data_IF_532981027448
#
_entry.id   IF_532981027448
#
_cell.length_a   1.000
_cell.length_b   1.000
_cell.length_c   1.000
_cell.angle_alpha   90.00
_cell.angle_beta   90.00
_cell.angle_gamma   90.00
#
_symmetry.space_group_name_H-M   'P 1'
#
loop_
_entity.id
_entity.type
_entity.pdbx_description
1 polymer ?
#
# COMPACT_ATOMS: atom_id res chain seq x y z
N UNK A 1 6.71 12.52 -0.68
CA UNK A 1 7.76 11.59 -1.16
C UNK A 1 8.68 11.90 -0.11
N UNK A 2 9.75 11.02 -0.04
CA UNK A 2 11.04 10.68 0.81
C UNK A 2 12.27 10.71 -0.43
N UNK A 3 11.98 11.40 -1.67
CA UNK A 3 12.96 11.48 -2.68
C UNK A 3 14.00 12.19 -2.96
N UNK A 4 14.35 12.95 -1.40
CA UNK A 4 15.42 13.96 -1.51
C UNK A 4 15.40 15.33 -2.67
N UNK A 5 14.41 15.11 -3.23
CA UNK A 5 14.10 16.14 -4.21
C UNK A 5 12.69 17.07 -3.74
N UNK A 6 11.76 16.57 -3.16
CA UNK A 6 10.34 17.21 -2.62
C UNK A 6 10.81 17.63 -1.02
N UNK A 7 10.15 18.83 -0.85
CA UNK A 7 9.98 19.40 0.26
C UNK A 7 8.51 18.74 1.03
N UNK A 8 8.18 18.84 2.24
CA UNK A 8 7.00 18.42 2.59
C UNK A 8 6.04 19.58 2.07
N UNK A 9 4.70 19.26 1.41
CA UNK A 9 3.78 19.98 1.79
C UNK A 9 3.38 21.17 2.66
N UNK A 10 3.39 22.44 1.66
CA UNK A 10 3.32 23.80 2.18
C UNK A 10 2.13 24.21 2.09
N UNK A 11 1.06 24.61 3.15
CA UNK A 11 -0.05 25.71 3.91
C UNK A 11 0.85 26.47 3.64
N UNK A 12 0.08 27.33 2.39
CA UNK A 12 0.43 28.91 2.24
C UNK A 12 -0.45 29.87 2.54
N UNK A 13 -0.88 30.52 4.12
CA UNK A 13 -1.59 31.04 4.67
C UNK A 13 -1.20 32.40 5.13
N UNK A 14 -1.90 33.45 4.35
CA UNK A 14 -1.77 34.74 4.60
C UNK A 14 -2.92 36.17 4.34
N UNK A 15 -2.62 37.02 4.10
CA UNK A 15 -3.88 38.05 3.73
C UNK A 15 -4.79 37.62 2.85
N UNK A 16 -5.86 37.43 3.14
CA UNK A 16 -6.80 37.08 2.09
C UNK A 16 -7.26 38.45 0.83
N UNK A 17 -6.46 38.11 -0.54
CA UNK A 17 -6.74 39.14 -1.77
C UNK A 17 -8.05 39.64 -2.21
N UNK A 18 -8.84 38.45 -1.85
CA UNK A 18 -10.58 38.46 -2.37
C UNK A 18 -11.16 39.46 -1.26
N UNK A 19 -11.15 39.42 -0.05
CA UNK A 19 -12.10 40.24 1.20
C UNK A 19 -11.78 41.27 1.54
N UNK A 20 -12.62 42.33 1.85
CA UNK A 20 -12.54 43.64 2.58
C UNK A 20 -10.90 43.78 3.14
N UNK A 21 -10.77 45.00 3.31
CA UNK A 21 -9.07 45.25 3.26
C UNK A 21 -9.67 45.87 5.07
N UNK A 22 -9.85 45.00 5.87
CA UNK A 22 -9.97 44.92 7.36
C UNK A 22 -9.63 43.48 7.93
N UNK A 23 -9.27 43.62 9.19
CA UNK A 23 -9.39 42.36 10.00
C UNK A 23 -9.90 41.20 9.64
N UNK A 24 -11.28 41.37 9.67
CA UNK A 24 -12.40 40.46 9.08
C UNK A 24 -12.04 39.88 7.55
N UNK A 25 -11.43 40.77 6.69
CA UNK A 25 -11.58 40.37 5.67
C UNK A 25 -10.10 39.50 5.43
N UNK A 26 -9.45 40.24 5.71
CA UNK A 26 -7.57 39.77 5.95
C UNK A 26 -7.64 38.14 6.66
N UNK A 27 -8.59 38.09 7.46
CA UNK A 27 -8.48 36.45 8.31
C UNK A 27 -10.01 35.60 7.76
N UNK A 28 -10.28 35.77 6.27
CA UNK A 28 -11.27 35.57 5.74
C UNK A 28 -12.47 35.13 6.56
N UNK A 29 -12.89 35.91 7.22
CA UNK A 29 -14.65 35.98 8.05
C UNK A 29 -14.10 35.43 9.22
N UNK A 30 -12.85 34.28 9.81
CA UNK A 30 -12.98 33.42 10.68
C UNK A 30 -12.32 34.13 11.81
N UNK A 31 -12.83 34.12 13.00
CA UNK A 31 -12.46 34.36 14.61
C UNK A 31 -11.13 33.77 14.73
N UNK A 32 -9.76 33.99 15.52
CA UNK A 32 -8.56 33.42 15.62
C UNK A 32 -8.51 31.81 16.36
N UNK A 33 -9.56 31.82 17.23
CA UNK A 33 -9.70 30.18 17.77
C UNK A 33 -9.98 29.22 16.40
N UNK A 34 -11.03 29.88 15.05
CA UNK A 34 -11.38 29.05 14.43
C UNK A 34 -10.61 29.00 12.94
N UNK A 35 -9.88 30.29 12.98
CA UNK A 35 -8.82 30.09 12.27
C UNK A 35 -7.42 29.11 13.06
N UNK A 36 -7.35 28.53 13.92
CA UNK A 36 -6.41 27.65 14.67
C UNK A 36 -6.66 26.78 14.40
N UNK A 37 -7.85 26.19 14.79
CA UNK A 37 -8.51 25.22 14.48
C UNK A 37 -8.44 24.11 13.23
N UNK A 38 -9.08 25.22 12.40
CA UNK A 38 -8.35 24.78 10.74
C UNK A 38 -7.19 24.73 10.15
N UNK A 39 -6.25 25.10 10.67
CA UNK A 39 -5.13 24.62 10.58
C UNK A 39 -4.50 23.37 11.00
N UNK A 40 -4.50 23.45 12.53
CA UNK A 40 -4.58 22.01 13.00
C UNK A 40 -4.78 20.95 12.29
N UNK A 41 -5.84 20.97 11.81
CA UNK A 41 -6.77 19.47 11.33
C UNK A 41 -6.23 19.77 9.60
N UNK A 42 -5.95 20.73 9.40
CA UNK A 42 -5.19 20.82 7.89
C UNK A 42 -3.52 20.18 8.41
N UNK A 43 -3.05 20.21 9.45
CA UNK A 43 -1.41 19.84 9.67
C UNK A 43 -1.31 18.79 10.26
N UNK A 44 -2.52 18.11 11.03
CA UNK A 44 -2.91 16.60 10.97
C UNK A 44 -3.04 16.27 10.24
N UNK A 45 -3.98 16.37 9.44
CA UNK A 45 -4.60 15.49 8.07
C UNK A 45 -3.12 15.18 7.11
N UNK A 46 -2.45 16.71 7.14
CA UNK A 46 -0.85 16.23 6.12
C UNK A 46 -0.01 15.21 6.93
N UNK A 47 0.12 15.34 8.20
CA UNK A 47 1.80 14.95 8.76
C UNK A 47 1.08 13.71 8.82
N UNK A 48 -0.68 12.82 9.29
CA UNK A 48 -0.94 12.07 9.61
C UNK A 48 -0.83 10.62 7.58
N UNK A 49 -0.98 11.54 6.53
CA UNK A 49 -0.94 11.17 5.62
C UNK A 49 0.24 10.76 4.87
N UNK A 50 1.53 11.66 5.34
CA UNK A 50 3.04 11.97 5.10
C UNK A 50 3.98 11.84 5.68
N UNK A 51 3.86 11.47 7.23
CA UNK A 51 4.16 11.40 7.99
C UNK A 51 5.29 12.68 7.87
N UNK A 52 5.09 14.07 7.66
CA UNK A 52 5.64 15.52 7.91
C UNK A 52 4.76 16.07 8.32
N UNK A 53 4.96 17.07 9.23
CA UNK A 53 4.45 18.56 9.58
C UNK A 53 4.21 19.16 8.01
N UNK A 54 3.49 19.91 7.43
CA UNK A 54 3.08 20.92 6.47
C UNK A 54 4.15 21.90 6.42
N UNK A 55 4.82 22.43 5.79
CA UNK A 55 5.48 24.07 6.04
C UNK A 55 4.38 24.73 5.91
N UNK A 56 4.22 25.63 7.29
CA UNK A 56 3.14 26.98 7.21
C UNK A 56 4.14 28.22 6.72
N UNK A 57 3.88 28.19 5.80
CA UNK A 57 3.96 29.78 4.72
C UNK A 57 3.14 30.98 5.19
N UNK A 58 4.12 31.80 6.10
CA UNK A 58 2.77 33.25 6.67
C UNK A 58 3.64 34.28 6.63
N UNK A 59 2.93 35.72 7.39
CA UNK A 59 3.82 36.52 8.24
C UNK A 59 3.70 36.87 9.45
N UNK A 60 4.22 37.58 10.07
CA UNK A 60 3.99 38.12 11.18
C UNK A 60 2.45 38.44 11.89
N UNK A 61 2.39 39.85 10.70
CA UNK A 61 1.44 40.14 11.08
C UNK A 61 -0.03 40.06 10.86
N UNK A 62 -0.04 39.04 9.83
CA UNK A 62 -1.23 38.19 9.80
C UNK A 62 -1.38 36.60 10.66
N UNK A 63 -0.55 36.35 11.22
CA UNK A 63 -0.61 35.19 12.40
C UNK A 63 -1.05 35.91 13.42
N UNK A 64 0.10 37.47 13.74
CA UNK A 64 -0.49 37.76 15.42
C UNK A 64 -2.21 37.88 15.53
N UNK A 65 -2.60 38.84 14.06
CA UNK A 65 -4.32 39.13 14.40
C UNK A 65 -5.43 38.19 13.92
N UNK A 66 -4.69 36.79 12.90
CA UNK A 66 -5.88 35.90 12.63
C UNK A 66 -5.68 34.82 13.28
N UNK A 67 -4.85 34.37 14.00
CA UNK A 67 -4.39 33.21 15.21
C UNK A 67 -3.89 33.25 16.13
N UNK A 68 -4.98 34.78 16.28
CA UNK A 68 -4.31 35.35 18.04
C UNK A 68 -3.19 35.13 18.65
N UNK A 69 -2.01 35.00 17.76
CA UNK A 69 -0.72 34.71 17.99
C UNK A 69 -0.38 33.30 18.78
N UNK A 70 -1.29 32.26 18.48
CA UNK A 70 -1.34 30.90 18.81
C UNK A 70 0.13 30.41 19.04
N UNK A 71 0.78 29.96 19.95
CA UNK A 71 2.31 29.08 19.73
C UNK A 71 1.98 27.94 20.14
N UNK A 72 0.92 27.02 19.44
CA UNK A 72 1.14 25.64 19.56
C UNK A 72 1.03 24.84 18.00
N UNK A 73 1.65 25.75 16.86
CA UNK A 73 2.92 25.11 15.80
C UNK A 73 3.84 25.09 15.58
N UNK A 74 4.54 24.44 16.64
CA UNK A 74 6.14 24.38 17.05
C UNK A 74 6.84 23.22 15.94
N UNK A 75 5.72 22.34 15.78
CA UNK A 75 6.39 20.82 15.01
C UNK A 75 6.18 21.28 13.74
N UNK A 76 5.55 22.27 13.35
CA UNK A 76 5.18 22.83 11.72
C UNK A 76 6.76 23.67 11.53
N UNK A 77 7.56 22.81 10.14
CA UNK A 77 8.07 23.87 9.68
C UNK A 77 7.58 25.60 9.32
N UNK A 78 8.34 26.55 9.68
CA UNK A 78 7.88 27.52 9.03
C UNK A 78 8.88 28.32 8.29
N UNK A 79 7.90 28.81 7.24
CA UNK A 79 8.31 29.62 5.65
C UNK A 79 7.79 31.11 5.76
N UNK A 80 8.44 31.85 6.22
CA UNK A 80 8.49 33.28 6.81
C UNK A 80 8.51 34.46 5.69
N UNK A 81 7.35 34.88 5.26
CA UNK A 81 7.51 36.24 4.30
C UNK A 81 7.37 37.63 5.70
N UNK A 82 8.03 38.33 5.08
CA UNK A 82 7.87 39.99 5.32
C UNK A 82 6.47 40.33 5.39
N UNK A 83 5.90 40.80 6.18
CA UNK A 83 5.01 41.80 6.11
C UNK A 83 4.83 43.42 4.93
N UNK A 84 3.97 43.51 4.71
CA UNK A 84 3.81 44.82 3.52
C UNK A 84 4.72 45.89 3.85
N UNK A 85 5.29 46.32 5.19
CA UNK A 85 6.05 47.25 5.20
C UNK A 85 7.63 46.71 5.31
N UNK A 86 8.27 45.46 5.33
CA UNK A 86 9.78 44.69 5.30
C UNK A 86 10.26 44.24 4.17
N UNK A 87 9.96 45.19 3.05
CA UNK A 87 10.52 45.01 1.72
C UNK A 87 12.06 45.59 2.00
N UNK A 88 12.66 45.21 2.96
CA UNK A 88 14.11 45.79 3.30
C UNK A 88 15.52 44.72 3.30
N UNK A 89 15.17 43.45 2.95
CA UNK A 89 15.99 42.37 3.27
C UNK A 89 16.86 41.80 4.49
N UNK A 90 16.00 42.19 5.23
CA UNK A 90 16.71 41.95 6.84
C UNK A 90 15.41 40.62 6.89
N UNK A 91 15.86 39.70 8.42
CA UNK A 91 14.85 38.45 8.85
C UNK A 91 13.70 39.27 9.91
N UNK A 92 12.96 38.40 9.27
CA UNK A 92 11.25 39.54 10.06
C UNK A 92 11.21 38.81 11.05
N UNK A 93 10.84 39.55 12.04
CA UNK A 93 10.18 38.85 13.61
C UNK A 93 9.34 37.80 12.84
N UNK A 94 9.53 36.78 13.85
CA UNK A 94 8.49 35.37 13.85
C UNK A 94 7.58 35.55 14.58
N UNK A 95 7.03 34.43 14.59
CA UNK A 95 5.42 34.37 15.88
C UNK A 95 6.13 33.61 16.48
N UNK A 96 5.23 33.50 17.64
CA UNK A 96 5.64 32.47 19.00
C UNK A 96 5.63 31.18 18.99
N UNK A 97 5.39 30.02 17.87
CA UNK A 97 5.15 28.86 18.20
C UNK A 97 6.68 28.40 17.24
N UNK A 98 7.11 29.45 17.01
CA UNK A 98 8.44 29.02 16.63
C UNK A 98 9.51 30.08 17.00
N UNK A 99 10.58 29.62 17.36
CA UNK A 99 12.27 29.16 17.81
C UNK A 99 12.78 30.18 16.70
N UNK A 100 12.68 29.56 15.42
CA UNK A 100 13.68 29.93 14.51
C UNK A 100 12.33 29.49 13.08
N UNK A 101 13.13 30.25 12.09
CA UNK A 101 12.14 30.22 10.86
C UNK A 101 13.24 28.73 9.55
N UNK A 102 12.71 28.27 9.15
CA UNK A 102 13.03 26.91 8.11
C UNK A 102 13.66 27.69 6.60
N UNK A 103 11.98 28.84 6.05
CA UNK A 103 12.65 29.05 5.19
C UNK A 103 12.40 30.86 5.33
N UNK A 104 12.97 31.64 4.47
CA UNK A 104 12.62 32.93 4.96
C UNK A 104 13.03 33.32 3.17
N UNK A 105 11.46 33.88 2.91
CA UNK A 105 11.21 35.02 1.31
C UNK A 105 11.59 36.28 1.55
N UNK A 106 13.00 36.43 0.76
CA UNK A 106 13.37 37.43 1.39
C UNK A 106 13.30 38.88 -0.08
N UNK A 107 11.98 38.50 -0.96
CA UNK A 107 11.91 38.91 -2.26
C UNK A 107 10.48 38.27 -3.04
N UNK A 108 9.71 39.14 -3.20
CA UNK A 108 8.67 38.82 -4.47
C UNK A 108 9.16 38.64 -5.81
N UNK A 109 10.80 38.90 -6.12
CA UNK A 109 11.28 38.76 -7.40
C UNK A 109 12.50 38.50 -7.52
N UNK A 110 13.26 38.14 -8.59
CA UNK A 110 14.59 38.16 -8.48
C UNK A 110 15.04 37.72 -9.61
N UNK A 111 16.29 36.96 -9.64
CA UNK A 111 16.99 35.93 -10.66
C UNK A 111 16.46 34.65 -10.44
N UNK A 112 15.20 34.05 -9.33
CA UNK A 112 14.58 32.70 -9.56
C UNK A 112 14.06 33.00 -10.22
N UNK A 113 12.84 32.08 -10.55
CA UNK A 113 11.44 32.19 -10.68
C UNK A 113 10.77 32.01 -9.29
N UNK A 114 9.81 33.35 -9.75
CA UNK A 114 9.17 33.87 -8.34
C UNK A 114 9.43 34.39 -7.29
N UNK A 115 9.36 34.25 -5.90
CA UNK A 115 9.75 34.73 -5.17
C UNK A 115 10.70 34.62 -4.54
N UNK A 116 11.79 34.97 -4.11
CA UNK A 116 13.07 34.70 -4.16
C UNK A 116 13.44 34.07 -2.31
N UNK A 117 13.83 32.96 -2.18
CA UNK A 117 13.94 31.81 -0.72
C UNK A 117 14.97 31.58 -0.37
N UNK A 118 15.39 31.35 0.88
CA UNK A 118 16.59 30.72 1.00
C UNK A 118 15.97 29.99 2.60
N UNK A 119 16.38 28.99 2.62
CA UNK A 119 16.96 27.51 3.19
C UNK A 119 17.53 28.57 4.52
N UNK A 120 17.17 27.76 5.59
CA UNK A 120 18.08 28.13 6.89
C UNK A 120 19.25 27.18 7.45
N UNK A 121 20.07 27.08 6.64
CA UNK A 121 20.74 25.73 7.25
C UNK A 121 21.87 25.01 5.74
N UNK A 122 22.78 24.61 5.53
CA UNK A 122 23.27 23.94 5.00
C UNK A 122 22.69 23.13 3.89
N UNK A 123 23.39 22.95 2.52
CA UNK A 123 22.80 21.73 1.62
C UNK A 123 22.39 20.71 2.00
N UNK A 124 23.12 19.99 2.95
CA UNK A 124 23.12 18.80 3.28
C UNK A 124 21.85 18.61 4.48
N UNK A 125 21.80 19.61 5.14
CA UNK A 125 20.89 19.66 5.94
C UNK A 125 19.36 20.09 5.20
N UNK A 126 19.24 20.82 4.06
CA UNK A 126 18.31 20.95 3.06
C UNK A 126 18.27 19.77 2.24
N UNK A 127 19.13 18.69 2.05
CA UNK A 127 18.61 17.75 1.29
C UNK A 127 18.24 16.71 2.89
N UNK A 128 18.83 16.59 3.87
CA UNK A 128 17.93 15.53 4.67
C UNK A 128 16.65 16.64 4.81
N UNK A 129 16.48 17.91 5.13
CA UNK A 129 14.94 18.28 5.55
C UNK A 129 14.18 17.48 4.31
N UNK A 130 14.62 17.48 3.08
CA UNK A 130 13.68 16.87 2.04
C UNK A 130 13.42 15.40 2.24
N UNK A 131 14.18 14.69 2.47
CA UNK A 131 14.31 13.15 2.81
C UNK A 131 13.37 13.27 3.60
N UNK A 132 13.56 13.87 4.68
CA UNK A 132 12.31 13.71 6.32
C UNK A 132 12.96 13.09 7.39
N UNK A 133 12.72 13.35 8.16
CA UNK A 133 12.82 12.51 9.80
C UNK A 133 12.15 11.09 9.78
N UNK A 134 12.76 9.93 10.16
CA UNK A 134 12.39 8.79 10.61
C UNK A 134 10.90 8.98 11.37
N UNK A 135 9.92 8.08 10.49
CA UNK A 135 8.30 8.22 10.37
C UNK A 135 8.03 7.69 11.84
N UNK A 136 7.13 8.15 12.53
CA UNK A 136 6.70 7.71 13.95
C UNK A 136 5.09 7.11 13.42
N UNK A 137 4.78 6.69 12.48
CA UNK A 137 4.05 5.51 11.80
C UNK A 137 4.45 4.44 12.31
N UNK A 138 5.74 3.82 12.07
CA UNK A 138 6.36 2.65 12.62
C UNK A 138 5.99 2.55 14.28
N UNK A 139 6.49 3.22 14.87
CA UNK A 139 6.24 3.37 16.52
C UNK A 139 4.34 3.56 16.68
N UNK A 140 3.56 4.03 16.28
CA UNK A 140 2.42 4.27 16.03
C UNK A 140 1.68 3.05 15.88
N UNK A 141 1.88 2.27 15.00
CA UNK A 141 1.54 0.74 14.72
C UNK A 141 1.53 -0.17 15.64
N UNK A 142 3.03 -0.09 15.97
CA UNK A 142 3.85 -0.80 17.12
C UNK A 142 3.03 -1.17 18.19
N UNK A 143 3.14 0.26 18.99
CA UNK A 143 2.44 0.70 20.08
C UNK A 143 1.04 0.30 19.93
N UNK A 144 0.28 0.58 18.83
CA UNK A 144 -1.33 0.25 18.58
C UNK A 144 -1.88 -1.16 18.68
N UNK A 145 -0.21 -2.14 18.25
CA UNK A 145 -0.60 -3.45 18.43
C UNK A 145 -0.27 -4.33 20.22
N UNK A 146 0.22 -3.20 20.82
CA UNK A 146 0.30 -3.75 22.25
C UNK A 146 1.86 -3.96 22.60
N UNK A 147 3.07 -2.52 21.33
CA UNK A 147 4.57 -2.85 21.41
C UNK A 147 5.27 -4.12 21.87
N UNK A 148 5.89 -4.33 23.03
CA UNK A 148 6.59 -5.58 23.41
C UNK A 148 5.65 -6.76 23.64
N UNK A 149 4.27 -6.27 24.39
CA UNK A 149 3.70 -7.46 23.94
C UNK A 149 3.15 -8.16 23.32
N UNK A 150 3.12 -7.59 21.94
CA UNK A 150 2.58 -8.31 20.54
C UNK A 150 3.41 -9.20 20.69
N UNK A 151 3.13 -9.81 19.29
CA UNK A 151 3.63 -11.04 19.12
C UNK A 151 5.19 -10.95 17.63
N UNK A 152 5.10 -9.35 17.49
CA UNK A 152 6.89 -9.26 17.17
C UNK A 152 7.29 -9.03 18.03
N UNK A 153 7.51 -8.98 19.54
CA UNK A 153 8.36 -9.37 20.53
C UNK A 153 8.86 -7.49 20.51
N UNK A 154 10.35 -7.34 20.95
CA UNK A 154 10.97 -6.03 21.29
C UNK A 154 11.39 -5.83 20.05
N UNK A 155 12.27 -4.64 19.14
CA UNK A 155 12.86 -4.07 18.43
C UNK A 155 14.15 -4.55 18.49
N UNK A 156 14.87 -5.03 17.69
CA UNK A 156 16.46 -5.59 17.21
C UNK A 156 16.86 -4.60 16.68
N UNK A 157 16.12 -3.31 16.50
CA UNK A 157 17.28 -2.23 15.96
C UNK A 157 16.17 -0.92 16.22
N UNK A 158 16.65 -0.10 15.30
CA UNK A 158 16.39 1.65 15.14
C UNK A 158 15.72 1.39 13.75
N UNK A 159 14.72 2.38 13.55
CA UNK A 159 14.44 2.62 12.18
C UNK A 159 14.94 2.35 11.08
N UNK A 160 15.21 1.90 9.66
CA UNK A 160 16.24 2.27 8.68
C UNK A 160 15.22 2.86 7.51
N UNK A 161 16.32 3.69 6.74
CA UNK A 161 14.83 3.62 5.45
C UNK A 161 15.39 2.51 4.61
N UNK A 162 14.71 2.37 3.35
CA UNK A 162 14.34 1.17 1.96
C UNK A 162 13.87 2.25 1.09
N UNK A 163 13.94 1.89 0.44
CA UNK A 163 13.38 2.21 -1.22
C UNK A 163 11.93 2.50 -1.20
N UNK A 164 11.56 3.87 -1.04
CA UNK A 164 10.41 4.64 -0.94
C UNK A 164 9.83 4.58 0.38
N UNK A 165 10.33 4.17 1.22
CA UNK A 165 9.53 3.57 2.92
C UNK A 165 10.79 3.62 3.94
N UNK A 166 10.26 3.26 4.59
CA UNK A 166 11.27 2.86 6.19
C UNK A 166 10.57 1.54 6.64
N UNK A 167 11.44 0.81 7.24
CA UNK A 167 11.58 -0.24 8.12
C UNK A 167 12.11 -0.41 9.41
N UNK A 168 11.54 -1.12 10.55
CA UNK A 168 11.98 -1.80 11.80
C UNK A 168 12.30 -3.15 11.52
N UNK A 169 12.94 -3.99 12.27
CA UNK A 169 13.26 -5.39 12.51
C UNK A 169 12.96 -5.39 14.11
N UNK A 170 12.18 -6.28 14.36
CA UNK A 170 11.63 -6.69 15.76
C UNK A 170 12.27 -8.23 15.57
N UNK A 171 12.31 -8.94 17.52
CA UNK A 171 12.53 -10.21 17.82
C UNK A 171 11.88 -10.95 16.70
N UNK A 172 10.52 -11.19 16.05
CA UNK A 172 9.77 -12.14 15.37
C UNK A 172 9.74 -11.49 14.14
N UNK A 173 9.81 -10.24 13.53
CA UNK A 173 8.79 -9.84 12.23
C UNK A 173 9.51 -8.49 11.74
N UNK A 174 8.68 -7.74 10.81
CA UNK A 174 9.26 -6.43 10.35
C UNK A 174 8.31 -5.68 10.25
N UNK A 175 8.21 -4.35 10.84
CA UNK A 175 7.16 -3.35 10.20
C UNK A 175 7.63 -2.87 9.42
N UNK A 176 7.19 -2.60 8.09
CA UNK A 176 7.77 -1.75 6.96
C UNK A 176 6.10 -0.39 6.18
N UNK A 177 7.05 0.35 6.67
CA UNK A 177 6.43 1.72 6.30
C UNK A 177 6.19 2.10 4.36
N UNK A 178 5.31 2.36 4.25
CA UNK A 178 5.07 3.88 3.02
C UNK A 178 4.19 4.84 3.47
N UNK A 179 4.37 5.92 2.73
CA UNK A 179 3.51 7.09 2.82
C UNK A 179 2.04 6.81 1.59
N UNK A 180 2.41 5.60 0.92
CA UNK A 180 1.12 5.40 0.13
C UNK A 180 0.34 3.80 0.84
N UNK A 181 1.03 3.34 1.43
CA UNK A 181 0.49 1.97 2.27
C UNK A 181 -0.05 2.23 3.64
N UNK A 182 1.03 3.09 4.31
CA UNK A 182 0.80 2.50 5.78
C UNK A 182 2.26 2.34 6.35
N UNK A 183 2.45 1.96 8.05
CA UNK A 183 2.88 0.99 8.68
C UNK A 183 2.08 -0.07 8.95
N UNK A 184 2.72 -1.78 8.21
CA UNK A 184 1.71 -2.95 8.70
C UNK A 184 3.29 -3.83 8.76
N UNK A 185 3.06 -4.93 9.83
CA UNK A 185 3.78 -5.65 10.48
C UNK A 185 3.97 -7.29 9.60
N UNK A 186 5.24 -7.91 9.27
CA UNK A 186 5.42 -9.19 8.59
C UNK A 186 5.99 -9.55 9.73
N UNK A 187 5.90 -11.39 10.06
CA UNK A 187 6.52 -12.08 10.54
C UNK A 187 6.60 -13.58 9.47
N UNK A 188 7.34 -14.36 10.23
CA UNK A 188 7.37 -15.92 10.38
C UNK A 188 7.75 -15.77 8.57
N UNK A 189 7.47 -17.23 8.31
CA UNK A 189 7.73 -17.86 7.13
C UNK A 189 6.94 -16.81 5.86
N UNK A 190 6.07 -15.99 5.98
CA UNK A 190 5.37 -14.78 5.50
C UNK A 190 6.17 -13.90 4.77
N UNK A 191 7.04 -13.50 6.02
CA UNK A 191 7.95 -12.65 5.59
C UNK A 191 9.53 -13.06 5.24
N UNK A 192 10.25 -14.36 5.26
CA UNK A 192 11.02 -15.24 4.66
C UNK A 192 10.81 -15.17 3.39
N UNK A 193 9.23 -15.48 3.32
CA UNK A 193 8.87 -15.65 1.76
C UNK A 193 8.89 -14.03 0.97
N UNK A 194 8.25 -13.40 1.68
CA UNK A 194 8.23 -11.71 1.11
C UNK A 194 9.30 -11.65 0.77
N UNK A 195 10.76 -11.37 1.69
CA UNK A 195 11.49 -11.03 1.42
C UNK A 195 12.80 -12.22 0.18
N UNK A 196 12.71 -13.40 0.11
CA UNK A 196 12.84 -13.94 -1.45
C UNK A 196 12.62 -13.04 -2.41
N UNK A 197 11.04 -12.91 -2.64
CA UNK A 197 10.32 -11.98 -3.52
C UNK A 197 10.71 -10.54 -4.22
N UNK A 198 12.14 -10.13 -3.63
CA UNK A 198 13.06 -8.52 -3.49
C UNK A 198 12.21 -8.26 -2.45
N UNK A 199 11.00 -8.53 -1.61
CA UNK A 199 10.58 -6.87 -0.48
C UNK A 199 9.79 -6.07 -1.19
N UNK A 200 9.61 -5.09 -0.52
CA UNK A 200 9.49 -3.61 -0.80
C UNK A 200 9.75 -3.04 -2.49
N UNK A 201 10.94 -3.60 -2.92
CA UNK A 201 11.16 -3.19 -4.16
C UNK A 201 10.68 -4.44 -5.16
N UNK A 202 10.19 -5.73 -5.06
CA UNK A 202 9.45 -6.21 -5.56
C UNK A 202 8.40 -6.38 -5.99
N UNK A 203 7.87 -7.25 -6.87
CA UNK A 203 6.77 -7.57 -7.45
C UNK A 203 5.02 -7.37 -6.82
N UNK A 204 5.46 -7.64 -5.29
CA UNK A 204 4.33 -7.94 -4.61
C UNK A 204 4.12 -6.19 -3.45
N UNK A 205 5.45 -5.59 -3.66
CA UNK A 205 5.19 -3.92 -3.22
C UNK A 205 5.02 -4.00 -1.78
N UNK A 206 5.00 -3.01 -1.20
CA UNK A 206 4.57 -2.69 -0.05
C UNK A 206 3.17 -3.48 0.67
N UNK A 207 3.75 -3.90 1.78
CA UNK A 207 2.25 -4.27 2.64
C UNK A 207 1.04 -3.38 2.75
N UNK A 208 -0.36 -3.71 2.44
CA UNK A 208 -1.63 -2.99 2.97
C UNK A 208 -2.37 -3.74 4.32
N UNK A 209 -1.84 -5.08 4.74
CA UNK A 209 -2.91 -5.26 6.15
C UNK A 209 -1.61 -6.06 7.15
N UNK A 210 -2.15 -6.30 8.03
CA UNK A 210 -0.94 -6.90 9.43
C UNK A 210 -1.34 -8.60 8.93
N UNK A 211 -0.95 -9.59 9.45
CA UNK A 211 -1.56 -10.69 9.90
C UNK A 211 -2.55 -11.00 10.09
N UNK A 212 -3.65 -11.28 8.90
CA UNK A 212 -4.39 -11.26 9.33
C UNK A 212 -5.00 -13.29 8.75
N UNK A 213 -5.43 -13.98 10.06
CA UNK A 213 -5.67 -15.34 10.39
C UNK A 213 -7.40 -15.73 9.27
N UNK A 214 -6.94 -16.60 8.64
CA UNK A 214 -7.84 -16.89 8.02
C UNK A 214 -9.12 -17.51 9.04
N UNK A 215 -10.48 -17.40 8.54
CA UNK A 215 -11.97 -17.80 9.53
C UNK A 215 -12.29 -19.11 10.02
N UNK A 216 -11.18 -20.01 9.49
CA UNK A 216 -11.54 -21.50 9.94
C UNK A 216 -9.84 -21.66 11.29
N UNK A 217 -8.58 -20.66 10.99
CA UNK A 217 -8.00 -20.27 11.94
C UNK A 217 -6.32 -21.32 11.92
N UNK A 218 -6.84 -21.87 10.19
CA UNK A 218 -5.50 -22.56 10.26
C UNK A 218 -4.31 -22.45 9.28
N UNK A 219 -4.46 -21.09 9.08
CA UNK A 219 -3.32 -20.19 8.60
C UNK A 219 -3.99 -18.64 8.67
N UNK A 220 -2.86 -17.94 7.38
CA UNK A 220 -2.43 -16.52 7.91
C UNK A 220 -2.38 -16.06 6.40
N UNK A 221 -2.69 -14.83 6.10
CA UNK A 221 -2.14 -13.73 5.10
C UNK A 221 -1.57 -12.89 5.45
N UNK A 222 -1.10 -12.14 4.19
CA UNK A 222 -0.93 -10.79 4.66
C UNK A 222 -1.01 -9.92 3.12
N UNK A 223 -1.79 -8.68 2.68
CA UNK A 223 -2.47 -8.20 1.69
C UNK A 223 -1.10 -7.31 1.17
N UNK A 224 -1.05 -7.03 -0.20
CA UNK A 224 0.64 -6.54 -0.92
C UNK A 224 -0.54 -5.73 -1.72
N UNK A 225 0.54 -4.21 -1.83
CA UNK A 225 -0.27 -3.33 -2.94
C UNK A 225 0.25 -3.53 -4.56
N UNK A 226 0.65 -4.50 -4.56
CA UNK A 226 1.72 -5.32 -6.31
C UNK A 226 0.52 -4.86 -6.89
N UNK A 227 0.45 -5.06 -8.22
CA UNK A 227 0.33 -5.00 -9.44
C UNK A 227 -1.35 -5.89 -9.47
N UNK A 228 -2.49 -5.21 -9.97
CA UNK A 228 -3.55 -6.44 -9.60
C UNK A 228 -3.79 -6.55 -8.25
N UNK A 229 -3.41 -6.29 -6.95
CA UNK A 229 -3.65 -6.83 -5.88
C UNK A 229 -2.72 -7.80 -5.68
N UNK A 230 -2.03 -8.32 -4.34
CA UNK A 230 -1.13 -9.27 -3.93
C UNK A 230 -1.70 -10.00 -2.61
N UNK A 231 -1.38 -11.18 -2.65
CA UNK A 231 -1.16 -11.71 -0.73
C UNK A 231 -0.29 -12.76 -0.74
N UNK A 232 0.61 -13.20 0.36
CA UNK A 232 1.32 -14.37 0.92
C UNK A 232 0.28 -15.07 1.58
N UNK A 233 0.04 -16.29 1.37
CA UNK A 233 -0.94 -17.33 2.09
C UNK A 233 -0.31 -18.27 2.77
N UNK A 234 -0.06 -18.19 4.15
CA UNK A 234 0.62 -19.00 5.11
C UNK A 234 -0.78 -20.06 5.83
N UNK A 235 -0.01 -21.71 5.76
CA UNK A 235 -0.34 -22.70 6.35
C UNK A 235 0.62 -23.77 6.87
N UNK A 236 0.12 -24.38 7.96
CA UNK A 236 1.02 -25.51 8.40
C UNK A 236 1.57 -26.33 7.63
N UNK A 237 0.35 -26.36 6.92
CA UNK A 237 0.64 -27.74 5.79
C UNK A 237 1.03 -27.47 4.61
N UNK A 238 0.80 -26.08 4.06
CA UNK A 238 1.45 -25.57 2.60
C UNK A 238 2.56 -24.82 2.53
N UNK A 239 2.89 -24.38 3.48
CA UNK A 239 4.00 -23.14 4.05
C UNK A 239 3.49 -21.77 3.24
N UNK A 240 4.45 -21.16 3.16
CA UNK A 240 3.67 -19.73 2.46
C UNK A 240 4.21 -19.59 0.92
N UNK A 241 3.07 -18.93 0.57
CA UNK A 241 3.15 -18.73 -1.11
C UNK A 241 2.56 -17.54 -1.89
N UNK A 242 2.76 -17.15 -2.61
CA UNK A 242 2.41 -15.72 -3.25
C UNK A 242 1.39 -15.89 -4.47
N UNK A 243 -0.06 -14.86 -4.13
CA UNK A 243 -0.66 -15.14 -5.45
C UNK A 243 -0.88 -13.61 -5.57
N UNK A 244 -1.00 -13.02 -6.80
CA UNK A 244 -1.19 -12.01 -7.50
C UNK A 244 -1.99 -11.89 -8.61
N UNK A 245 -2.46 -10.50 -8.91
CA UNK A 245 -3.12 -9.79 -9.91
C UNK A 245 -4.56 -11.10 -10.22
N UNK A 246 -4.64 -11.39 -11.50
CA UNK A 246 -6.01 -12.18 -12.00
C UNK A 246 -5.88 -13.54 -11.15
N UNK A 247 -4.85 -14.07 -10.78
CA UNK A 247 -5.14 -15.43 -10.40
C UNK A 247 -5.92 -15.35 -9.01
N UNK A 248 -4.79 -14.24 -8.20
CA UNK A 248 -5.88 -13.53 -6.75
C UNK A 248 -7.14 -13.10 -6.58
N UNK A 249 -7.97 -12.50 -7.68
CA UNK A 249 -8.95 -12.14 -7.94
C UNK A 249 -9.68 -13.12 -8.19
N UNK A 250 -9.67 -14.13 -8.98
CA UNK A 250 -10.37 -15.52 -9.20
C UNK A 250 -10.23 -15.90 -7.70
N UNK A 251 -9.32 -16.50 -7.39
CA UNK A 251 -9.21 -17.15 -5.85
C UNK A 251 -9.84 -16.60 -4.86
N UNK A 252 -10.37 -15.08 -4.57
CA UNK A 252 -10.92 -14.55 -3.32
C UNK A 252 -12.32 -14.30 -4.30
N UNK A 253 -12.56 -14.16 -5.45
CA UNK A 253 -13.86 -14.19 -6.10
C UNK A 253 -14.72 -15.62 -6.07
N UNK A 254 -13.99 -16.80 -6.10
CA UNK A 254 -15.03 -17.92 -6.01
C UNK A 254 -14.62 -18.90 -4.50
N UNK A 255 -14.69 -17.64 -3.38
CA UNK A 255 -14.61 -18.08 -1.86
C UNK A 255 -13.05 -18.27 -1.34
N UNK A 256 -11.83 -18.26 -2.00
CA UNK A 256 -11.04 -18.63 -1.48
C UNK A 256 -9.99 -19.59 -0.95
N UNK A 257 -10.03 -19.50 0.43
CA UNK A 257 -9.23 -20.83 0.99
C UNK A 257 -10.30 -21.94 1.48
N UNK A 258 -11.71 -21.11 2.33
CA UNK A 258 -12.56 -22.34 2.16
C UNK A 258 -13.03 -23.33 1.34
N UNK A 259 -12.93 -22.82 -0.15
CA UNK A 259 -13.42 -23.73 -1.43
C UNK A 259 -11.99 -24.09 -2.20
N UNK A 260 -11.31 -23.37 -2.47
CA UNK A 260 -9.41 -23.88 -3.02
C UNK A 260 -8.34 -24.32 -2.46
N UNK A 261 -8.71 -24.26 -0.89
CA UNK A 261 -7.86 -24.49 0.36
C UNK A 261 -7.11 -23.47 -0.17
N UNK A 262 -5.66 -23.54 0.70
CA UNK A 262 -4.52 -22.53 0.83
C UNK A 262 -3.40 -22.93 -0.59
N UNK A 263 -2.62 -21.81 -1.22
CA UNK A 263 -1.76 -22.02 -1.97
C UNK A 263 -0.98 -23.16 -1.79
N UNK A 264 -0.27 -23.74 -2.47
CA UNK A 264 1.33 -24.51 -2.99
C UNK A 264 1.79 -24.23 -4.05
N UNK A 265 2.26 -23.39 -4.47
CA UNK A 265 2.92 -22.65 -5.72
C UNK A 265 2.68 -21.42 -5.60
N UNK A 266 4.07 -20.46 -5.76
CA UNK A 266 3.73 -19.06 -6.33
C UNK A 266 3.14 -19.60 -7.68
N UNK A 267 3.25 -18.23 -7.87
CA UNK A 267 2.31 -17.87 -9.33
C UNK A 267 3.52 -18.13 -10.78
N UNK A 268 3.25 -19.10 -11.08
CA UNK A 268 4.69 -20.03 -12.24
C UNK A 268 3.91 -19.30 -13.36
N UNK A 269 4.92 -19.77 -14.35
CA UNK A 269 4.42 -19.20 -15.89
C UNK A 269 4.01 -20.98 -16.26
N UNK A 270 2.99 -21.51 -17.13
CA UNK A 270 2.95 -22.46 -17.76
C UNK A 270 4.34 -23.12 -18.87
N UNK A 271 4.47 -24.25 -18.71
CA UNK A 271 4.96 -25.36 -19.71
C UNK A 271 5.33 -24.34 -21.05
N UNK A 272 4.15 -24.23 -21.40
CA UNK A 272 4.32 -23.93 -23.15
C UNK A 272 4.02 -22.07 -23.47
N UNK A 273 4.77 -21.58 -22.30
CA UNK A 273 4.98 -20.64 -22.29
C UNK A 273 4.13 -19.38 -22.34
N UNK A 274 2.84 -19.53 -22.44
CA UNK A 274 1.54 -18.93 -22.82
C UNK A 274 0.54 -18.32 -21.71
N UNK A 275 0.43 -19.13 -20.68
CA UNK A 275 0.03 -18.61 -19.69
C UNK A 275 0.23 -18.33 -17.70
N UNK A 276 -0.29 -18.18 -17.02
CA UNK A 276 0.12 -18.58 -15.96
C UNK A 276 -0.80 -18.96 -14.45
N UNK A 277 0.05 -20.11 -13.66
CA UNK A 277 -0.95 -20.53 -12.84
C UNK A 277 -0.27 -20.79 -11.43
N UNK A 278 -1.18 -20.91 -10.32
CA UNK A 278 -1.37 -21.77 -9.26
C UNK A 278 -2.01 -22.83 -8.59
N UNK A 279 -1.08 -23.55 -7.92
CA UNK A 279 -2.04 -24.85 -6.96
C UNK A 279 -2.66 -24.37 -6.03
N UNK A 280 -3.22 -25.09 -5.42
CA UNK A 280 -4.07 -25.19 -4.15
C UNK A 280 -4.72 -26.61 -3.11
N UNK A 281 -4.24 -26.35 -2.21
CA UNK A 281 -4.36 -27.89 -1.62
C UNK A 281 -5.49 -28.35 -0.99
N UNK A 282 -6.74 -27.63 -1.89
CA UNK A 282 -8.24 -28.15 -2.08
C UNK A 282 -8.76 -29.70 -2.05
N UNK A 283 -9.68 -29.66 -1.90
CA UNK A 283 -9.99 -31.54 -1.96
C UNK A 283 -10.33 -31.83 -2.99
N UNK A 284 -8.95 -32.93 -3.20
CA UNK A 284 -8.98 -33.56 -4.04
C UNK A 284 -7.63 -32.56 -5.13
N UNK A 285 -6.90 -31.81 -4.90
CA UNK A 285 -5.95 -30.61 -5.38
C UNK A 285 -7.26 -29.63 -6.26
N UNK A 286 -6.61 -28.31 -6.24
CA UNK A 286 -6.92 -27.13 -7.23
C UNK A 286 -6.34 -26.89 -7.83
N UNK A 287 -6.11 -25.84 -8.92
CA UNK A 287 -6.05 -24.83 -9.74
C UNK A 287 -6.34 -23.61 -10.48
N UNK A 288 -5.64 -22.53 -10.06
CA UNK A 288 -6.22 -22.03 -11.15
C UNK A 288 -5.53 -21.45 -12.43
N UNK A 289 -5.48 -21.05 -13.49
CA UNK A 289 -4.94 -21.13 -14.83
C UNK A 289 -5.51 -19.82 -15.40
N UNK A 290 -4.66 -19.21 -15.97
CA UNK A 290 -4.93 -17.34 -16.61
C UNK A 290 -4.13 -17.59 -17.98
N UNK A 291 -4.42 -16.87 -18.96
CA UNK A 291 -4.03 -16.43 -20.17
C UNK A 291 -4.56 -15.02 -20.26
N UNK A 292 -3.96 -14.28 -21.38
CA UNK A 292 -4.86 -13.12 -22.32
C UNK A 292 -6.26 -12.91 -22.30
N UNK A 293 -5.81 -14.33 -23.65
CA UNK A 293 -7.26 -14.62 -23.55
C UNK A 293 -8.62 -15.31 -23.54
N UNK A 294 -8.41 -16.11 -22.05
CA UNK A 294 -9.17 -16.56 -21.36
C UNK A 294 -9.53 -16.01 -19.80
N UNK A 295 -8.75 -15.41 -19.60
CA UNK A 295 -8.83 -15.01 -18.18
C UNK A 295 -8.50 -15.95 -17.15
N UNK A 296 -8.84 -15.84 -16.05
CA UNK A 296 -8.33 -16.80 -15.14
C UNK A 296 -9.23 -17.16 -14.23
N UNK A 297 -9.27 -18.78 -14.76
CA UNK A 297 -10.35 -20.11 -14.36
C UNK A 297 -9.83 -21.18 -13.60
N UNK A 298 -10.91 -21.39 -12.24
CA UNK A 298 -10.34 -22.51 -11.59
C UNK A 298 -10.68 -24.11 -12.26
N UNK A 299 -10.12 -25.25 -11.73
CA UNK A 299 -10.25 -26.58 -11.78
C UNK A 299 -9.61 -27.34 -10.51
N UNK A 300 -10.78 -28.06 -10.48
CA UNK A 300 -10.80 -28.86 -9.11
C UNK A 300 -10.83 -30.46 -9.15
N UNK A 301 -10.55 -31.05 -7.94
CA UNK A 301 -11.21 -32.58 -7.60
C UNK A 301 -10.48 -33.54 -8.55
N UNK A 302 -11.74 -34.37 -9.51
CA UNK A 302 -11.52 -35.07 -10.18
C UNK A 302 -11.23 -34.84 -11.95
N UNK A 303 -11.78 -33.64 -11.58
CA UNK A 303 -11.41 -32.63 -13.18
C UNK A 303 -9.83 -32.81 -13.29
N UNK A 304 -9.57 -31.77 -12.48
CA UNK A 304 -8.16 -31.20 -12.40
C UNK A 304 -7.74 -32.69 -12.71
N UNK A 305 -7.62 -33.61 -11.17
CA UNK A 305 -6.84 -34.72 -11.83
C UNK A 305 -6.76 -35.45 -13.05
N UNK A 306 -8.26 -35.41 -13.95
CA UNK A 306 -7.58 -36.01 -15.21
C UNK A 306 -7.59 -35.23 -16.13
N UNK A 307 -7.33 -33.55 -16.22
CA UNK A 307 -7.29 -32.70 -17.22
C UNK A 307 -5.19 -32.74 -17.05
N UNK A 308 -4.84 -32.98 -15.87
CA UNK A 308 -3.24 -33.43 -15.26
C UNK A 308 -2.65 -34.23 -15.83
N UNK A 309 -3.54 -36.10 -16.07
CA UNK A 309 -3.33 -36.79 -16.53
C UNK A 309 -2.82 -36.70 -18.04
N UNK A 310 -4.06 -35.62 -19.03
CA UNK A 310 -4.24 -35.50 -20.25
C UNK A 310 -3.09 -34.63 -20.67
N UNK A 311 -2.44 -33.77 -20.23
CA UNK A 311 -1.14 -32.85 -20.40
C UNK A 311 -1.61 -31.36 -19.63
N UNK A 312 -2.31 -31.25 -19.07
CA UNK A 312 -2.62 -30.02 -18.46
C UNK A 312 -3.17 -29.09 -19.94
N UNK A 313 -2.76 -27.78 -19.73
CA UNK A 313 -2.67 -26.69 -21.14
C UNK A 313 -2.15 -27.14 -21.75
N UNK A 314 -1.17 -27.99 -22.36
CA UNK A 314 -0.51 -28.53 -23.42
C UNK A 314 -1.43 -29.90 -24.23
N UNK A 315 -2.00 -30.18 -22.97
CA UNK A 315 -3.11 -31.64 -23.72
C UNK A 315 -4.47 -30.65 -24.31
N UNK A 316 -5.52 -30.80 -23.46
CA UNK A 316 -7.05 -30.04 -23.33
C UNK A 316 -7.25 -28.74 -23.72
N UNK A 317 -5.45 -27.92 -23.11
CA UNK A 317 -5.74 -26.21 -23.45
C UNK A 317 -6.12 -25.71 -22.03
N UNK A 318 -6.36 -24.57 -22.30
CA UNK A 318 -6.67 -23.79 -21.19
C UNK A 318 -7.91 -23.93 -20.61
N UNK A 319 -8.68 -23.77 -19.07
CA UNK A 319 -9.91 -23.68 -19.03
C UNK A 319 -10.44 -22.39 -19.55
N UNK A 320 -11.82 -22.33 -20.14
CA UNK A 320 -12.74 -21.16 -20.78
C UNK A 320 -13.78 -21.30 -19.94
N UNK A 321 -13.72 -21.70 -18.58
CA UNK A 321 -14.92 -22.19 -17.75
C UNK A 321 -14.32 -21.94 -16.51
N UNK A 322 -14.75 -21.75 -15.18
CA UNK A 322 -15.17 -22.36 -14.12
C UNK A 322 -15.69 -23.71 -13.96
N UNK A 323 -15.62 -24.35 -12.85
CA UNK A 323 -16.52 -25.50 -12.64
C UNK A 323 -18.02 -25.19 -12.73
N UNK A 324 -18.89 -25.56 -13.45
CA UNK A 324 -20.23 -25.75 -13.55
C UNK A 324 -20.77 -26.96 -13.40
N UNK A 325 -21.72 -26.82 -12.77
CA UNK A 325 -22.86 -28.07 -12.30
C UNK A 325 -23.56 -28.80 -13.72
N UNK A 326 -24.02 -29.80 -13.37
CA UNK A 326 -24.56 -30.50 -15.07
C UNK A 326 -26.06 -29.84 -14.90
N UNK A 327 -26.52 -30.13 -15.91
CA UNK A 327 -28.22 -29.61 -15.87
C UNK A 327 -29.20 -30.61 -15.09
N UNK A 328 -28.41 -31.79 -14.90
CA UNK A 328 -29.23 -33.25 -14.29
C UNK A 328 -29.04 -32.95 -13.24
N UNK A 329 -27.99 -32.07 -11.78
CA UNK A 329 -27.37 -31.57 -10.94
C UNK A 329 -26.36 -33.33 -10.45
N UNK A 330 -26.07 -33.58 -11.12
CA UNK A 330 -25.42 -35.03 -10.63
C UNK A 330 -24.13 -34.65 -11.10
N UNK A 331 -23.55 -34.06 -11.50
CA UNK A 331 -22.27 -34.14 -11.85
C UNK A 331 -21.76 -32.34 -12.01
N UNK A 332 -20.15 -32.47 -12.01
CA UNK A 332 -19.83 -30.96 -12.94
C UNK A 332 -18.84 -31.16 -13.55
N UNK A 333 -18.69 -29.79 -14.75
CA UNK A 333 -17.67 -29.57 -15.61
C UNK A 333 -16.71 -28.67 -16.06
N UNK A 334 -15.32 -28.47 -16.41
CA UNK A 334 -14.88 -27.20 -17.26
C UNK A 334 -15.36 -27.45 -18.41
N UNK A 335 -14.55 -25.98 -19.31
CA UNK A 335 -15.12 -26.52 -20.95
C UNK A 335 -13.22 -26.28 -21.15
N UNK A 336 -12.72 -26.41 -21.90
CA UNK A 336 -10.99 -25.96 -22.59
C UNK A 336 -11.10 -25.69 -23.95
N UNK A 337 -10.17 -25.07 -24.25
CA UNK A 337 -9.51 -24.16 -25.51
C UNK A 337 -9.86 -25.33 -26.76
N UNK A 338 -9.15 -26.80 -26.74
CA UNK A 338 -9.08 -27.58 -27.42
C UNK A 338 -8.83 -29.01 -27.49
N UNK A 339 -10.65 -29.66 -27.45
CA UNK A 339 -10.63 -31.18 -28.21
C UNK A 339 -11.17 -31.33 -29.32
N UNK A 340 -10.82 -32.26 -29.79
CA UNK A 340 -11.74 -32.99 -30.67
C UNK A 340 -11.96 -34.47 -29.93
N UNK A 341 -12.84 -35.00 -30.19
CA UNK A 341 -13.59 -35.89 -30.13
C UNK A 341 -13.31 -37.25 -29.41
N UNK A 342 -11.91 -37.44 -29.52
CA UNK A 342 -11.56 -39.29 -29.64
C UNK A 342 -10.74 -39.57 -28.45
N UNK A 343 -10.90 -39.56 -27.47
CA UNK A 343 -10.52 -40.87 -25.79
C UNK A 343 -11.64 -41.11 -24.86
N UNK A 344 -11.94 -42.25 -25.09
CA UNK A 344 -13.02 -42.82 -24.42
C UNK A 344 -12.41 -43.01 -23.20
N UNK A 345 -13.61 -42.62 -22.12
CA UNK A 345 -13.02 -42.50 -20.45
C UNK A 345 -13.73 -44.10 -20.16
N UNK A 346 -13.41 -44.30 -18.56
CA UNK A 346 -13.86 -45.09 -18.07
C UNK A 346 -15.00 -44.51 -17.21
N UNK A 347 -16.45 -45.37 -17.64
CA UNK A 347 -17.55 -44.18 -16.96
C UNK A 347 -17.51 -44.44 -15.54
N UNK A 348 -16.95 -44.49 -15.16
CA UNK A 348 -16.59 -45.00 -13.27
C UNK A 348 -16.39 -43.73 -12.80
N UNK A 349 -15.76 -42.82 -13.14
CA UNK A 349 -15.57 -41.88 -12.77
C UNK A 349 -15.98 -40.18 -12.87
N UNK A 350 -15.76 -39.99 -14.45
CA UNK A 350 -15.70 -39.08 -15.62
C UNK A 350 -16.27 -39.31 -16.76
N UNK A 351 -17.32 -38.37 -17.42
CA UNK A 351 -17.74 -38.96 -18.38
C UNK A 351 -17.50 -37.60 -19.41
N UNK A 352 -17.91 -37.60 -20.46
CA UNK A 352 -17.40 -36.30 -22.11
C UNK A 352 -19.25 -35.81 -22.01
N UNK A 353 -18.93 -34.64 -21.84
CA UNK A 353 -20.58 -33.40 -22.11
C UNK A 353 -19.39 -32.29 -23.31
N UNK A 354 -20.30 -32.62 -24.32
CA UNK A 354 -19.56 -31.15 -25.25
C UNK A 354 -18.19 -31.43 -25.50
N UNK A 355 -17.47 -30.20 -25.01
CA UNK A 355 -16.03 -30.27 -24.76
C UNK A 355 -15.27 -30.22 -24.03
N UNK A 356 -15.90 -30.43 -22.93
CA UNK A 356 -15.40 -29.93 -21.49
C UNK A 356 -15.50 -31.42 -20.62
N UNK A 357 -14.80 -31.98 -19.60
CA UNK A 357 -15.16 -33.20 -18.61
C UNK A 357 -16.26 -33.08 -17.57
N UNK A 358 -16.78 -34.18 -17.38
CA UNK A 358 -17.80 -33.77 -16.50
C UNK A 358 -17.61 -35.04 -15.36
N UNK A 359 -17.36 -34.60 -13.96
CA UNK A 359 -17.32 -35.75 -12.58
C UNK A 359 -19.04 -35.76 -12.01
N UNK A 360 -18.98 -37.65 -11.86
CA UNK A 360 -20.49 -38.10 -11.40
C UNK A 360 -20.14 -38.49 -9.90
#
# INVERSE_FOLDING_TARGET
>A
MADGRTLPPVLDIGYNPYGSTDWTGWCYGLSPARMTAWIADFAGTVHDRTNRWPVIYTTNGWWSNCTGNDAGFGDDPLWIAPSNSDTGGAPPTIPPSWSVYTFFQYASSGPFPGDQDVFNGTPDQLLAFAVGDTPDKIVEHYTAMGGSSSYLGNPSGGEYPIAAGWAQDYEHGTIYYSPTTGAWALRGLVLAHYRDLGGPGGLLGFPTSDETWTADGEGSYNDFVGSGGASIYWSQASGAWSLHGEIRAKYLAVGGEPVLGFPTTDENGTPDGVGRYNHFSGAGGASIYWTAGTGAHEVQGAIRSRWAQLGWETGPGYPVTDEIGTPDGVGRYNHDQSWSSDLAFPRDVISREGTGFRAT
#
